data_IF_721597398101
#
_entry.id   IF_721597398101
#
_cell.length_a   1.000
_cell.length_b   1.000
_cell.length_c   1.000
_cell.angle_alpha   90.00
_cell.angle_beta   90.00
_cell.angle_gamma   90.00
#
_symmetry.space_group_name_H-M   'P 1'
#
loop_
_entity.id
_entity.type
_entity.pdbx_description
1 polymer ?
#
# COMPACT_ATOMS: atom_id res chain seq x y z
N UNK A 1 -23.93 -62.07 73.35
CA UNK A 1 -24.94 -60.71 73.83
C UNK A 1 -23.62 -59.61 72.92
N UNK A 2 -24.25 -58.98 72.38
CA UNK A 2 -24.51 -57.33 72.39
C UNK A 2 -22.33 -56.62 72.34
N UNK A 3 -22.49 -55.66 71.55
CA UNK A 3 -22.72 -54.49 71.00
C UNK A 3 -22.29 -54.09 69.69
N UNK A 4 -22.69 -53.62 68.87
CA UNK A 4 -22.56 -53.18 67.06
C UNK A 4 -22.24 -51.63 67.29
N UNK A 5 -21.73 -50.84 67.75
CA UNK A 5 -21.16 -49.51 67.56
C UNK A 5 -21.18 -49.13 66.38
N UNK A 6 -22.19 -48.13 65.13
CA UNK A 6 -22.09 -47.70 64.31
C UNK A 6 -21.40 -46.01 64.48
N UNK A 7 -19.84 -45.99 63.74
CA UNK A 7 -19.45 -44.82 63.62
C UNK A 7 -20.10 -44.28 62.32
N UNK A 8 -20.43 -43.18 62.21
CA UNK A 8 -21.02 -42.27 61.24
C UNK A 8 -19.40 -41.51 61.05
N UNK A 9 -18.48 -41.61 59.83
CA UNK A 9 -18.03 -40.57 58.96
C UNK A 9 -18.89 -40.29 58.00
N UNK A 10 -18.88 -38.74 58.56
CA UNK A 10 -18.92 -37.39 57.49
C UNK A 10 -18.35 -37.82 56.59
N UNK A 11 -18.38 -37.72 55.38
CA UNK A 11 -17.42 -37.44 54.07
C UNK A 11 -16.95 -35.92 53.79
N UNK A 12 -16.58 -34.96 54.25
CA UNK A 12 -16.13 -33.71 54.06
C UNK A 12 -15.72 -33.59 52.58
N UNK A 13 -16.45 -33.03 51.32
CA UNK A 13 -16.14 -33.05 50.43
C UNK A 13 -15.23 -31.75 49.98
N UNK A 14 -13.88 -32.07 49.50
CA UNK A 14 -12.95 -30.97 49.06
C UNK A 14 -14.00 -30.37 47.93
N UNK A 15 -14.10 -28.39 48.31
CA UNK A 15 -14.27 -27.71 47.14
C UNK A 15 -12.83 -27.42 46.33
N UNK A 16 -13.16 -27.95 45.38
CA UNK A 16 -11.92 -27.87 44.44
C UNK A 16 -12.19 -26.43 44.06
N UNK A 17 -11.49 -25.47 44.10
CA UNK A 17 -11.41 -24.02 43.79
C UNK A 17 -10.31 -24.03 42.17
N UNK A 18 -11.32 -24.23 41.19
CA UNK A 18 -10.21 -23.74 39.79
C UNK A 18 -10.81 -22.60 39.43
N UNK A 19 -9.97 -21.67 39.77
CA UNK A 19 -10.56 -20.35 38.91
C UNK A 19 -9.33 -19.88 38.41
N UNK A 20 -9.12 -20.32 36.90
CA UNK A 20 -7.74 -20.03 36.05
C UNK A 20 -8.26 -20.17 34.79
N UNK A 21 -9.05 -19.72 34.00
CA UNK A 21 -9.09 -20.03 32.83
C UNK A 21 -9.24 -18.48 32.17
N UNK A 22 -9.34 -17.26 32.66
CA UNK A 22 -9.64 -15.97 32.32
C UNK A 22 -8.47 -15.24 32.01
N UNK A 23 -7.81 -15.19 31.69
CA UNK A 23 -6.22 -14.26 31.77
C UNK A 23 -5.20 -14.29 30.29
N UNK A 24 -5.96 -15.19 29.36
CA UNK A 24 -5.26 -15.86 28.38
C UNK A 24 -5.50 -14.89 26.84
N UNK A 25 -7.13 -14.67 26.91
CA UNK A 25 -7.90 -13.57 26.40
C UNK A 25 -7.06 -12.65 25.64
N UNK A 26 -6.63 -11.31 26.22
CA UNK A 26 -6.69 -10.06 25.76
C UNK A 26 -5.34 -10.32 24.96
N UNK A 27 -4.04 -10.77 25.38
CA UNK A 27 -3.33 -10.70 24.80
C UNK A 27 -3.24 -10.86 23.62
N UNK A 28 -4.11 -12.28 23.70
CA UNK A 28 -3.74 -12.99 22.43
C UNK A 28 -4.32 -11.96 21.37
N UNK A 29 -5.40 -11.20 21.46
CA UNK A 29 -6.19 -10.48 20.49
C UNK A 29 -5.69 -9.29 20.69
N UNK A 30 -5.03 -8.59 21.54
CA UNK A 30 -3.57 -7.38 21.19
C UNK A 30 -2.65 -7.57 20.12
N UNK A 31 -2.29 -9.31 20.10
CA UNK A 31 -1.52 -9.79 19.32
C UNK A 31 -2.28 -10.09 17.81
N UNK A 32 -3.21 -10.13 17.74
CA UNK A 32 -3.75 -10.30 16.23
C UNK A 32 -4.06 -9.34 15.60
N UNK A 33 -4.65 -8.18 16.59
CA UNK A 33 -4.63 -7.04 16.27
C UNK A 33 -3.21 -5.95 15.61
N UNK A 34 -2.15 -6.12 16.82
CA UNK A 34 -0.71 -5.97 16.07
C UNK A 34 -0.38 -6.73 14.85
N UNK A 35 -0.48 -7.92 14.74
CA UNK A 35 -0.25 -8.80 13.36
C UNK A 35 -0.94 -7.98 12.08
N UNK A 36 -2.21 -7.71 12.13
CA UNK A 36 -2.79 -6.90 11.18
C UNK A 36 -2.40 -5.36 10.55
N UNK A 37 -1.86 -4.88 11.36
CA UNK A 37 -1.21 -3.68 11.48
C UNK A 37 0.51 -3.66 10.74
N UNK A 38 1.37 -5.04 10.98
CA UNK A 38 2.68 -5.52 10.12
C UNK A 38 1.95 -5.71 8.58
N UNK A 39 1.67 -4.57 7.59
CA UNK A 39 2.43 -4.14 6.77
C UNK A 39 1.88 -5.07 5.31
N UNK A 40 1.06 -4.32 4.58
CA UNK A 40 1.50 -4.32 2.96
C UNK A 40 2.52 -3.63 2.64
N UNK A 41 3.41 -4.60 2.59
CA UNK A 41 5.01 -4.12 1.84
C UNK A 41 4.70 -3.64 0.55
N UNK A 42 4.62 -2.03 0.27
CA UNK A 42 4.93 -1.89 -0.72
C UNK A 42 5.90 -1.83 -1.60
N UNK A 43 5.40 -2.88 -2.82
CA UNK A 43 6.93 -3.27 -3.48
C UNK A 43 7.33 -2.15 -3.89
N UNK A 44 8.38 -1.63 -4.19
CA UNK A 44 9.20 -0.55 -4.56
C UNK A 44 8.82 -0.74 -6.70
N UNK A 45 8.00 0.19 -6.79
CA UNK A 45 7.47 0.81 -8.42
C UNK A 45 8.46 0.20 -9.15
N UNK A 46 8.35 -0.66 -9.72
CA UNK A 46 9.36 -1.34 -10.68
C UNK A 46 9.76 -0.32 -11.84
N UNK A 47 10.78 0.26 -12.32
CA UNK A 47 11.58 1.15 -12.94
C UNK A 47 10.43 0.62 -14.73
N UNK A 48 9.90 1.80 -15.19
CA UNK A 48 9.28 1.32 -16.22
C UNK A 48 10.26 1.67 -17.48
N UNK A 49 10.56 0.51 -18.12
CA UNK A 49 11.55 -0.05 -19.46
C UNK A 49 10.46 -0.67 -20.62
N UNK A 50 10.32 0.24 -21.62
CA UNK A 50 9.53 0.05 -22.51
C UNK A 50 10.76 -0.17 -23.68
N UNK A 51 10.50 -1.11 -24.24
CA UNK A 51 11.43 -1.22 -25.91
C UNK A 51 10.61 -0.57 -27.24
N UNK A 52 9.52 -0.58 -27.00
CA UNK A 52 8.42 -0.12 -28.05
C UNK A 52 7.29 0.60 -27.59
N UNK A 53 6.45 1.77 -28.32
CA UNK A 53 5.23 2.61 -28.00
C UNK A 53 4.96 2.95 -28.90
N UNK A 54 3.41 2.91 -28.76
CA UNK A 54 2.92 3.73 -30.07
C UNK A 54 2.43 5.12 -29.54
N UNK A 55 2.81 6.26 -29.94
CA UNK A 55 3.01 7.64 -28.85
C UNK A 55 2.12 8.46 -30.18
N UNK A 56 1.01 9.14 -29.50
CA UNK A 56 0.26 10.29 -30.40
C UNK A 56 0.34 11.53 -29.53
N UNK A 57 1.31 12.62 -29.87
CA UNK A 57 1.62 13.68 -29.58
C UNK A 57 0.52 15.16 -29.84
N UNK A 58 -0.76 15.31 -28.98
CA UNK A 58 -1.25 16.49 -28.46
C UNK A 58 -0.46 18.00 -28.49
N UNK A 59 -0.63 18.57 -29.16
CA UNK A 59 -0.08 20.23 -28.68
C UNK A 59 -1.64 20.45 -28.04
N UNK A 60 -1.71 20.88 -26.93
CA UNK A 60 -2.84 21.92 -25.67
C UNK A 60 -2.31 23.03 -25.38
N UNK A 61 -3.46 23.57 -25.52
CA UNK A 61 -3.39 24.83 -24.84
C UNK A 61 -3.32 24.89 -23.29
N UNK A 62 -3.75 23.71 -22.71
CA UNK A 62 -3.79 24.00 -21.17
C UNK A 62 -3.64 22.00 -20.79
N UNK A 63 -2.53 21.47 -19.69
CA UNK A 63 -2.70 20.82 -18.99
C UNK A 63 -3.18 20.31 -17.77
N UNK A 64 -4.50 20.09 -17.89
CA UNK A 64 -4.49 19.05 -15.96
C UNK A 64 -3.84 18.36 -15.45
N UNK A 65 -2.80 18.53 -14.76
CA UNK A 65 -1.92 17.68 -13.99
C UNK A 65 -1.86 17.71 -12.71
N UNK A 66 -2.03 18.44 -11.62
CA UNK A 66 -2.23 18.61 -10.52
C UNK A 66 -2.95 20.15 -9.84
N UNK A 67 -3.66 20.51 -8.81
CA UNK A 67 -4.42 21.97 -8.58
C UNK A 67 -2.98 22.36 -8.33
N UNK A 68 -2.72 23.72 -8.36
CA UNK A 68 -1.67 24.63 -7.61
C UNK A 68 -0.18 24.09 -8.90
N UNK A 69 -0.02 22.97 -9.97
CA UNK A 69 0.94 22.98 -10.15
C UNK A 69 0.85 23.56 -11.58
N UNK A 70 1.39 24.03 -12.67
CA UNK A 70 1.75 24.29 -13.76
C UNK A 70 2.50 22.89 -14.46
N UNK A 71 2.43 22.15 -15.41
CA UNK A 71 3.23 21.29 -16.33
C UNK A 71 3.23 21.79 -18.09
N UNK A 72 4.37 21.44 -18.16
CA UNK A 72 4.50 21.67 -19.69
C UNK A 72 4.55 20.66 -20.92
N UNK A 73 4.47 19.46 -20.22
CA UNK A 73 3.99 18.35 -20.78
C UNK A 73 3.29 17.30 -20.02
N UNK A 74 2.97 16.77 -20.36
CA UNK A 74 2.54 15.31 -19.83
C UNK A 74 2.13 14.03 -20.81
N UNK A 75 2.94 12.90 -20.23
CA UNK A 75 3.16 11.81 -20.70
C UNK A 75 1.80 10.46 -19.94
N UNK A 76 1.04 9.93 -20.64
CA UNK A 76 0.21 8.94 -20.01
C UNK A 76 0.51 7.71 -20.97
N UNK A 77 0.48 6.60 -20.16
CA UNK A 77 0.50 5.24 -21.02
C UNK A 77 -0.35 4.39 -20.84
N UNK A 78 -1.06 3.84 -21.56
CA UNK A 78 -2.38 2.86 -21.18
C UNK A 78 -1.87 1.37 -22.18
N UNK A 79 -2.16 0.14 -22.56
CA UNK A 79 -2.24 -1.02 -22.75
C UNK A 79 -1.37 -0.32 -24.52
N UNK A 80 -0.23 -0.20 -24.17
CA UNK A 80 0.65 -0.25 -25.17
C UNK A 80 0.83 0.76 -25.61
N UNK A 81 -0.26 1.65 -25.76
CA UNK A 81 -0.05 3.56 -26.29
C UNK A 81 -0.65 4.61 -25.34
N UNK A 82 0.84 5.36 -25.75
CA UNK A 82 0.79 6.63 -25.23
C UNK A 82 0.32 7.76 -25.36
N UNK A 83 -0.11 8.61 -24.90
CA UNK A 83 -0.19 10.16 -25.42
C UNK A 83 0.79 10.66 -24.29
N UNK A 84 1.04 11.67 -25.16
CA UNK A 84 1.73 12.75 -25.28
C UNK A 84 1.33 13.77 -25.33
N UNK A 85 0.82 14.84 -23.99
CA UNK A 85 0.11 16.12 -24.36
C UNK A 85 1.54 17.31 -24.31
N UNK A 86 1.96 18.03 -24.83
CA UNK A 86 2.83 19.58 -24.65
C UNK A 86 1.99 20.34 -24.77
N UNK A 87 2.08 21.66 -24.05
CA UNK A 87 1.72 23.09 -24.37
C UNK A 87 2.02 23.67 -25.47
N UNK A 88 1.66 24.21 -26.36
CA UNK A 88 1.86 25.04 -27.52
C UNK A 88 2.72 25.42 -28.04
N UNK A 89 3.06 26.17 -26.88
CA UNK A 89 3.95 27.31 -26.43
C UNK A 89 5.65 26.61 -26.24
N UNK A 90 5.36 25.98 -25.64
CA UNK A 90 6.55 24.81 -25.55
C UNK A 90 7.12 23.95 -26.36
N UNK A 91 6.57 23.92 -27.39
CA UNK A 91 6.76 23.15 -28.88
C UNK A 91 7.51 23.60 -29.51
N UNK A 92 9.15 22.98 -29.70
CA UNK A 92 8.93 21.42 -29.61
C UNK A 92 9.68 20.87 -28.79
N UNK A 93 10.26 22.23 -27.63
CA UNK A 93 11.12 21.98 -26.63
C UNK A 93 11.16 21.15 -25.72
N UNK A 94 9.77 20.63 -25.27
CA UNK A 94 9.56 19.98 -24.33
C UNK A 94 8.81 17.84 -24.71
N UNK A 95 8.78 17.94 -26.22
CA UNK A 95 8.51 16.86 -26.13
C UNK A 95 9.36 15.40 -26.62
N UNK A 96 10.53 15.94 -26.19
CA UNK A 96 11.87 15.04 -26.14
C UNK A 96 11.68 14.33 -24.41
N UNK A 97 11.55 15.42 -23.66
CA UNK A 97 11.63 14.87 -22.31
C UNK A 97 9.88 14.10 -21.90
N UNK A 98 8.75 14.54 -22.52
CA UNK A 98 7.79 13.57 -22.33
C UNK A 98 8.18 12.11 -23.01
N UNK A 99 8.59 12.14 -24.56
CA UNK A 99 8.87 10.82 -25.14
C UNK A 99 9.47 10.05 -24.39
N UNK A 100 10.62 10.54 -23.48
CA UNK A 100 11.23 9.93 -22.91
C UNK A 100 10.82 9.11 -21.46
N UNK A 101 9.68 10.20 -20.67
CA UNK A 101 8.93 9.25 -20.07
C UNK A 101 8.20 8.18 -19.98
N UNK A 102 7.83 8.40 -21.76
CA UNK A 102 6.96 6.83 -22.30
C UNK A 102 7.96 5.61 -22.12
N UNK A 103 8.94 5.75 -22.32
CA UNK A 103 10.38 4.80 -22.22
C UNK A 103 10.83 4.42 -20.60
N UNK A 104 11.23 5.30 -20.42
CA UNK A 104 11.92 5.17 -18.58
C UNK A 104 11.16 5.63 -17.68
N UNK A 105 9.67 5.73 -17.83
CA UNK A 105 8.98 6.39 -16.59
C UNK A 105 9.09 7.49 -15.83
N UNK A 106 9.40 7.59 -14.58
CA UNK A 106 9.89 8.64 -13.59
C UNK A 106 10.75 8.70 -13.61
N UNK A 107 11.55 9.10 -14.06
CA UNK A 107 13.37 9.65 -14.53
C UNK A 107 13.90 10.27 -13.06
N UNK A 108 12.86 11.35 -13.14
CA UNK A 108 13.48 12.13 -12.22
C UNK A 108 12.47 11.76 -10.78
N UNK A 109 12.04 10.93 -10.21
CA UNK A 109 11.72 10.59 -8.89
C UNK A 109 12.23 11.08 -8.33
N UNK A 110 11.30 12.15 -7.10
CA UNK A 110 11.88 12.61 -5.67
C UNK A 110 11.91 13.87 -6.03
N UNK A 111 12.10 14.37 -7.53
CA UNK A 111 12.27 16.05 -7.43
C UNK A 111 11.50 16.48 -8.86
N UNK A 112 11.04 17.92 -8.32
CA UNK A 112 10.22 18.13 -9.40
C UNK A 112 11.18 19.24 -10.67
N UNK A 113 11.78 18.60 -11.92
CA UNK A 113 12.42 19.64 -12.55
C UNK A 113 11.66 20.45 -14.23
N UNK A 114 12.92 20.80 -14.36
CA UNK A 114 12.12 21.99 -15.85
C UNK A 114 13.35 21.26 -16.70
N UNK A 115 14.26 20.72 -16.51
CA UNK A 115 15.91 20.31 -16.87
C UNK A 115 15.49 18.99 -18.04
N UNK A 116 15.36 19.74 -19.46
CA UNK A 116 15.45 18.98 -20.52
C UNK A 116 14.25 19.15 -21.17
N UNK A 117 12.97 19.76 -20.18
CA UNK A 117 11.15 19.89 -20.05
C UNK A 117 10.35 18.63 -19.53
#
# INVERSE_FOLDING_TARGET
MASRLRGVETAILPVSGWHSSVRLAPAAIVYALLALLTGCASEPATPVTRDEALIHVRLVDKIDYKPSMKAFGLSRCANGVCVVEVLRENYPYCVGHEIRHVFEGDWHAGHESTEGC
#
